data_IF_366041467950
#
_entry.id   IF_366041467950
#
_cell.length_a   1.000
_cell.length_b   1.000
_cell.length_c   1.000
_cell.angle_alpha   90.00
_cell.angle_beta   90.00
_cell.angle_gamma   90.00
#
_symmetry.space_group_name_H-M   'P 1'
#
loop_
_entity.id
_entity.type
_entity.pdbx_description
1 polymer ?
#
# COMPACT_ATOMS: atom_id res chain seq x y z
N UNK A 1 -0.88 21.07 4.41
CA UNK A 1 -0.59 19.96 3.44
C UNK A 1 -0.67 19.62 2.41
N UNK A 2 -1.95 19.34 2.08
CA UNK A 2 -2.30 19.45 0.91
C UNK A 2 -2.07 20.33 -0.51
N UNK A 3 -1.98 21.59 0.29
CA UNK A 3 -1.29 22.81 -0.34
C UNK A 3 0.34 22.80 -1.13
N UNK A 4 0.78 21.87 -0.36
CA UNK A 4 2.58 21.29 -0.61
C UNK A 4 2.26 20.03 -1.89
N UNK A 5 3.23 20.48 -2.86
CA UNK A 5 3.03 19.15 -3.82
C UNK A 5 4.09 18.16 -3.33
N UNK A 6 3.96 16.56 -2.94
CA UNK A 6 4.69 16.07 -2.91
C UNK A 6 4.26 14.79 -3.78
N UNK A 7 4.03 14.87 -4.94
CA UNK A 7 3.90 13.51 -6.03
C UNK A 7 5.41 12.70 -5.90
N UNK A 8 4.93 11.60 -6.01
CA UNK A 8 6.37 10.97 -5.59
C UNK A 8 6.87 10.74 -7.16
N UNK A 9 8.43 11.19 -7.32
CA UNK A 9 9.19 10.73 -8.16
C UNK A 9 9.88 9.69 -9.21
N UNK A 10 9.63 8.17 -8.37
CA UNK A 10 9.63 7.24 -8.41
C UNK A 10 8.30 6.41 -9.45
N UNK A 11 7.45 7.25 -9.40
CA UNK A 11 6.04 6.90 -10.15
C UNK A 11 5.76 8.20 -11.34
N UNK A 12 6.08 9.38 -11.04
CA UNK A 12 5.92 10.22 -11.93
C UNK A 12 6.66 10.68 -12.02
N UNK A 13 7.95 10.58 -13.32
CA UNK A 13 8.99 11.31 -13.32
C UNK A 13 8.88 12.80 -13.00
N UNK A 14 9.64 13.55 -12.53
CA UNK A 14 9.46 14.98 -12.26
C UNK A 14 8.56 15.64 -11.07
N UNK A 15 7.85 14.11 -10.35
CA UNK A 15 7.73 14.54 -9.34
C UNK A 15 7.82 15.34 -7.92
N UNK A 16 7.31 16.34 -7.33
CA UNK A 16 8.11 17.05 -6.75
C UNK A 16 8.77 16.23 -5.20
N UNK A 17 8.66 15.13 -4.63
CA UNK A 17 8.86 14.39 -3.29
C UNK A 17 8.85 14.70 -2.54
N UNK A 18 9.03 13.99 -1.66
CA UNK A 18 8.40 14.32 -0.29
C UNK A 18 8.91 15.53 0.94
N UNK A 19 10.25 15.92 0.11
CA UNK A 19 10.92 16.69 1.38
C UNK A 19 10.41 17.94 1.43
N UNK A 20 9.39 18.68 0.72
CA UNK A 20 8.57 19.78 1.71
C UNK A 20 7.94 19.40 2.54
N UNK A 21 7.09 18.36 2.48
CA UNK A 21 6.13 18.08 3.18
C UNK A 21 6.85 17.30 4.73
N UNK A 22 7.88 16.94 4.45
CA UNK A 22 8.84 16.37 6.07
C UNK A 22 8.94 17.49 6.57
N UNK A 23 9.80 18.81 5.74
CA UNK A 23 10.15 19.71 6.53
C UNK A 23 9.19 20.61 7.46
N UNK A 24 8.04 20.57 6.30
CA UNK A 24 6.96 21.21 6.71
C UNK A 24 6.52 20.52 8.42
N UNK A 25 6.34 18.94 8.33
CA UNK A 25 5.74 18.22 9.57
C UNK A 25 6.73 18.15 10.49
N UNK A 26 8.48 18.21 10.37
CA UNK A 26 9.23 18.30 11.38
C UNK A 26 9.10 19.43 12.37
N UNK A 27 8.70 20.78 10.95
CA UNK A 27 8.82 22.18 11.83
C UNK A 27 7.66 22.81 12.58
N UNK A 28 6.53 21.61 12.00
CA UNK A 28 5.47 21.32 13.07
C UNK A 28 6.09 20.85 14.14
N UNK A 29 5.95 19.79 14.18
CA UNK A 29 6.78 19.22 15.87
C UNK A 29 7.39 20.08 16.50
N UNK A 30 8.60 20.64 15.71
CA UNK A 30 9.23 21.48 16.79
C UNK A 30 8.03 22.81 17.21
N UNK A 31 7.66 23.24 16.98
CA UNK A 31 6.50 24.20 17.06
C UNK A 31 5.32 24.06 18.17
N UNK A 32 5.44 22.77 18.26
CA UNK A 32 4.78 22.14 19.65
C UNK A 32 5.94 21.51 20.23
N UNK A 33 6.68 21.84 20.60
CA UNK A 33 7.81 21.23 21.45
C UNK A 33 8.20 19.85 21.66
N UNK A 34 8.15 18.92 20.39
CA UNK A 34 8.71 17.78 19.66
C UNK A 34 9.70 17.69 19.20
N UNK A 35 10.55 16.87 19.80
CA UNK A 35 12.07 16.57 18.86
C UNK A 35 11.65 15.54 17.48
N UNK A 36 11.50 16.48 16.24
CA UNK A 36 11.50 15.53 15.10
C UNK A 36 12.90 15.63 14.18
N UNK A 37 13.40 14.40 13.43
CA UNK A 37 14.64 14.24 12.68
C UNK A 37 14.05 14.10 11.33
N UNK A 38 14.74 14.57 10.59
CA UNK A 38 14.44 14.01 9.00
C UNK A 38 15.64 12.92 8.96
N UNK A 39 15.18 12.28 8.14
CA UNK A 39 16.47 11.19 8.08
C UNK A 39 16.06 10.59 6.26
N UNK A 40 16.87 10.93 5.61
CA UNK A 40 17.59 10.64 3.89
C UNK A 40 17.15 9.21 4.00
N UNK A 41 16.42 8.30 3.28
CA UNK A 41 15.90 6.86 2.95
C UNK A 41 16.56 6.81 1.67
N UNK A 42 15.96 7.89 0.87
CA UNK A 42 16.74 7.87 -0.37
C UNK A 42 17.34 9.32 -0.85
N UNK A 43 18.01 9.74 -1.96
CA UNK A 43 18.86 11.05 -2.23
C UNK A 43 17.47 12.44 -2.58
N UNK A 44 17.82 12.91 -1.02
CA UNK A 44 17.06 13.86 -1.27
C UNK A 44 15.58 14.10 -0.29
N UNK A 45 15.07 12.80 -0.35
CA UNK A 45 13.70 12.26 0.06
C UNK A 45 13.70 11.58 1.93
N UNK A 46 13.65 12.58 2.45
CA UNK A 46 13.53 11.84 3.57
C UNK A 46 12.34 11.63 4.54
N UNK A 47 12.72 10.45 5.33
CA UNK A 47 11.60 10.13 6.23
C UNK A 47 11.33 11.48 7.53
N UNK A 48 10.34 11.87 8.33
CA UNK A 48 10.14 12.31 9.26
C UNK A 48 9.87 11.56 10.64
N UNK A 49 10.79 11.57 11.57
CA UNK A 49 10.77 10.58 12.94
C UNK A 49 9.73 11.54 13.90
N UNK A 50 9.31 11.37 14.73
CA UNK A 50 8.65 12.12 15.68
C UNK A 50 8.30 10.96 17.06
N UNK A 51 9.07 11.31 18.17
CA UNK A 51 9.09 11.02 19.69
C UNK A 51 8.36 11.45 20.59
N UNK A 52 7.25 10.73 21.00
CA UNK A 52 6.26 11.04 21.99
C UNK A 52 6.19 10.27 23.18
N UNK A 53 6.46 10.53 24.72
CA UNK A 53 6.60 9.46 25.69
C UNK A 53 8.09 8.94 25.95
N UNK A 54 8.01 7.63 26.58
CA UNK A 54 9.45 7.21 26.73
C UNK A 54 10.02 7.34 28.01
N UNK A 55 9.88 8.21 28.85
CA UNK A 55 10.38 8.74 30.27
C UNK A 55 9.71 7.67 30.99
N UNK A 56 8.97 6.91 30.94
CA UNK A 56 8.08 5.83 31.61
C UNK A 56 7.78 4.49 31.37
N UNK A 57 7.96 3.55 31.80
CA UNK A 57 7.39 2.41 31.25
C UNK A 57 6.41 2.13 30.73
N UNK A 58 6.49 1.68 29.63
CA UNK A 58 5.35 1.02 29.12
C UNK A 58 5.30 0.58 27.79
N UNK A 59 3.98 0.17 27.12
CA UNK A 59 4.15 -0.12 25.44
C UNK A 59 4.47 0.99 24.27
N UNK A 60 5.53 0.58 23.79
CA UNK A 60 5.46 1.63 22.27
C UNK A 60 4.71 1.07 20.92
N UNK A 61 4.26 2.43 20.43
CA UNK A 61 3.41 2.15 19.10
C UNK A 61 3.73 2.84 18.02
N UNK A 62 3.93 2.60 17.06
CA UNK A 62 4.21 3.01 15.65
C UNK A 62 2.87 3.74 14.73
N UNK A 63 2.46 5.06 14.87
CA UNK A 63 2.03 5.80 13.62
C UNK A 63 2.41 5.76 12.31
N UNK A 64 2.48 5.12 12.01
CA UNK A 64 2.77 5.59 10.78
C UNK A 64 1.84 6.06 9.11
N UNK A 65 2.13 7.11 8.37
CA UNK A 65 1.90 7.80 7.52
C UNK A 65 2.62 8.09 5.96
N UNK A 66 2.04 7.71 5.40
CA UNK A 66 3.13 8.67 3.82
C UNK A 66 2.54 9.59 3.58
N UNK A 67 4.32 10.28 3.09
CA UNK A 67 4.21 11.79 2.60
C UNK A 67 4.15 11.78 1.07
N UNK A 68 3.68 10.81 0.15
CA UNK A 68 3.97 10.68 -1.22
C UNK A 68 2.80 11.09 -1.51
N UNK A 69 2.34 10.76 -2.64
CA UNK A 69 1.49 11.07 -3.48
C UNK A 69 1.26 10.48 -5.06
N UNK A 70 0.18 10.02 -5.50
CA UNK A 70 -0.04 9.71 -6.66
C UNK A 70 0.22 11.40 -7.83
N UNK A 71 0.33 10.46 -9.19
CA UNK A 71 0.20 11.72 -10.10
C UNK A 71 -0.88 12.86 -9.63
N UNK A 72 -1.08 14.19 -10.37
CA UNK A 72 -2.10 14.64 -10.62
C UNK A 72 -2.84 14.45 -11.56
N UNK A 73 -2.48 14.22 -12.55
CA UNK A 73 -2.94 13.75 -14.49
C UNK A 73 -4.33 15.17 -14.43
N UNK A 74 -5.64 14.81 -14.63
CA UNK A 74 -6.75 15.29 -14.75
C UNK A 74 -7.33 16.21 -13.53
N UNK A 75 -6.69 16.21 -12.36
CA UNK A 75 -7.07 16.96 -11.43
C UNK A 75 -6.84 18.74 -12.25
N UNK A 76 -7.88 19.55 -11.31
CA UNK A 76 -8.10 20.75 -11.60
C UNK A 76 -7.86 21.01 -10.25
N UNK A 77 -6.76 21.83 -10.26
CA UNK A 77 -6.55 23.17 -8.86
C UNK A 77 -5.99 21.71 -7.93
N UNK A 78 -5.06 20.41 -8.49
CA UNK A 78 -4.78 19.45 -7.35
C UNK A 78 -4.86 19.62 -5.82
N UNK A 79 -3.93 21.07 -6.02
CA UNK A 79 -3.19 21.56 -4.51
C UNK A 79 -3.90 22.59 -3.80
N UNK A 80 -5.28 22.70 -4.79
CA UNK A 80 -5.85 24.29 -3.82
C UNK A 80 -6.32 24.35 -2.19
N UNK A 81 -6.55 22.82 -1.94
CA UNK A 81 -6.94 22.92 -0.48
C UNK A 81 -8.39 23.42 -0.37
N UNK A 82 -9.14 23.44 -1.37
CA UNK A 82 -10.57 23.67 -1.31
C UNK A 82 -11.19 23.38 -0.08
N UNK A 83 -11.76 23.84 0.82
CA UNK A 83 -13.35 23.26 1.99
C UNK A 83 -14.51 23.54 1.54
N UNK A 84 -15.22 22.66 1.29
CA UNK A 84 -16.58 22.87 0.88
C UNK A 84 -17.72 21.62 1.36
N UNK A 85 -18.63 22.51 2.00
CA UNK A 85 -19.64 21.57 2.84
C UNK A 85 -18.61 20.53 3.94
N UNK A 86 -17.88 21.38 4.48
CA UNK A 86 -17.08 19.60 5.52
C UNK A 86 -16.00 19.13 5.00
N UNK A 87 -15.63 19.15 3.44
CA UNK A 87 -15.18 18.34 2.74
C UNK A 87 -14.15 18.95 2.05
N UNK A 88 -12.58 18.67 2.31
CA UNK A 88 -11.47 19.25 1.87
C UNK A 88 -10.87 18.67 0.38
N UNK A 89 -10.41 19.04 -0.49
CA UNK A 89 -10.46 18.94 -1.94
C UNK A 89 -8.72 18.96 -2.13
N UNK A 90 -8.04 18.04 -2.54
CA UNK A 90 -6.88 18.31 -3.11
C UNK A 90 -6.31 16.68 -3.11
N UNK A 91 -5.55 16.62 -4.32
CA UNK A 91 -4.41 15.23 -4.32
C UNK A 91 -4.08 15.11 -3.03
N UNK A 92 -3.87 13.73 -2.13
CA UNK A 92 -3.84 13.70 -1.02
C UNK A 92 -4.29 13.56 0.03
N UNK A 93 -5.91 14.33 -0.40
CA UNK A 93 -6.66 14.79 0.79
C UNK A 93 -7.05 13.37 1.64
N UNK A 94 -7.42 12.97 0.61
CA UNK A 94 -8.00 11.45 1.22
C UNK A 94 -6.52 10.25 1.89
N UNK A 95 -6.16 10.28 0.53
CA UNK A 95 -4.38 9.18 0.65
C UNK A 95 -3.14 10.54 0.33
N UNK A 96 -2.52 10.31 1.69
CA UNK A 96 -3.28 10.10 3.46
C UNK A 96 -2.67 11.54 3.73
N UNK A 97 -2.34 12.61 3.55
CA UNK A 97 -2.45 13.60 4.37
C UNK A 97 -3.11 14.27 5.54
N UNK A 98 -4.78 13.58 5.27
CA UNK A 98 -5.49 13.74 6.42
C UNK A 98 -5.36 12.86 7.73
N UNK A 99 -4.76 11.64 7.11
CA UNK A 99 -4.70 10.60 8.17
C UNK A 99 -3.15 10.72 9.17
N UNK A 100 -2.45 11.26 7.91
CA UNK A 100 -1.34 12.34 8.55
C UNK A 100 -1.18 13.15 9.99
N UNK A 101 -2.07 13.84 9.34
CA UNK A 101 -2.69 15.19 10.09
C UNK A 101 -3.10 14.92 11.38
N UNK A 102 -3.93 13.67 11.33
CA UNK A 102 -4.74 12.91 12.37
C UNK A 102 -4.02 12.49 13.05
N UNK A 103 -2.67 11.48 12.64
CA UNK A 103 -1.64 11.23 13.48
C UNK A 103 -0.31 12.22 14.47
N UNK A 104 -0.04 13.21 13.33
CA UNK A 104 0.95 14.41 14.33
C UNK A 104 -0.05 15.08 15.26
N UNK A 105 -1.23 15.08 15.29
CA UNK A 105 -2.23 16.03 16.52
C UNK A 105 -2.50 15.43 17.38
N UNK A 106 -3.16 13.45 17.62
CA UNK A 106 -2.63 12.53 18.26
C UNK A 106 -1.42 12.61 19.18
N UNK A 107 -0.44 12.45 18.09
CA UNK A 107 1.20 12.71 18.86
C UNK A 107 1.80 14.04 19.47
N UNK A 108 0.78 15.02 19.29
CA UNK A 108 1.66 16.00 19.75
C UNK A 108 0.59 15.98 21.42
N UNK A 109 -0.92 15.95 21.09
CA UNK A 109 -1.42 15.51 22.30
C UNK A 109 -1.06 14.72 23.55
N UNK A 110 -0.91 13.38 22.93
CA UNK A 110 0.15 12.27 23.38
C UNK A 110 1.33 12.77 24.52
N UNK A 111 1.80 13.70 23.90
CA UNK A 111 3.15 14.25 24.76
C UNK A 111 2.84 15.23 25.60
N UNK A 112 1.94 16.41 25.33
CA UNK A 112 1.45 16.74 26.56
C UNK A 112 0.99 16.20 27.70
N UNK A 113 0.22 14.99 27.37
CA UNK A 113 -0.05 14.22 28.46
C UNK A 113 0.73 13.25 29.44
N UNK A 114 2.16 13.63 29.22
CA UNK A 114 3.13 12.28 29.63
C UNK A 114 2.84 11.13 29.65
N UNK A 115 2.41 10.67 28.61
CA UNK A 115 2.38 9.10 28.67
C UNK A 115 3.21 8.05 28.88
N UNK A 116 2.65 7.20 29.49
CA UNK A 116 3.19 5.82 29.69
C UNK A 116 3.67 5.54 28.60
N UNK A 117 4.68 4.67 28.40
CA UNK A 117 5.58 3.98 27.17
C UNK A 117 5.87 5.10 25.90
N UNK A 118 5.70 4.35 24.72
CA UNK A 118 6.34 5.59 23.77
C UNK A 118 5.44 5.60 22.52
N UNK A 119 5.34 6.83 21.44
CA UNK A 119 5.14 7.16 20.63
C UNK A 119 6.11 7.13 19.67
N UNK A 120 5.96 6.90 18.53
CA UNK A 120 6.87 6.97 17.40
C UNK A 120 6.07 7.23 16.07
N UNK A 121 5.96 8.55 16.33
CA UNK A 121 5.55 8.86 14.82
C UNK A 121 6.62 8.72 13.68
N UNK A 122 6.82 7.82 12.58
CA UNK A 122 6.92 8.08 11.01
C UNK A 122 5.98 8.67 9.95
N UNK A 123 6.58 9.38 9.48
CA UNK A 123 5.94 10.30 8.42
C UNK A 123 7.15 9.23 7.10
N UNK A 124 6.54 8.77 6.11
CA UNK A 124 7.57 8.30 5.29
C UNK A 124 7.00 8.21 3.74
N UNK A 125 7.98 7.87 2.94
CA UNK A 125 8.31 8.24 1.75
C UNK A 125 8.06 7.27 0.92
N UNK A 126 7.95 7.26 -0.51
CA UNK A 126 7.64 6.23 -1.46
C UNK A 126 6.87 5.02 -1.55
N UNK A 127 5.72 5.01 -0.40
CA UNK A 127 4.65 4.15 -0.18
C UNK A 127 3.82 3.98 -1.89
N UNK A 128 3.62 4.82 -2.25
CA UNK A 128 2.49 5.25 -3.75
C UNK A 128 3.78 4.03 -4.50
N UNK A 129 4.78 3.45 -4.18
CA UNK A 129 5.65 3.27 -5.21
C UNK A 129 6.39 1.65 -4.88
N UNK A 130 7.17 1.89 -3.73
CA UNK A 130 8.30 0.48 -3.74
C UNK A 130 8.25 0.33 -1.38
N UNK A 131 7.75 1.57 -1.42
CA UNK A 131 7.51 1.54 0.47
C UNK A 131 9.04 1.89 0.93
N UNK A 132 10.20 2.62 0.31
CA UNK A 132 11.38 2.57 0.77
C UNK A 132 11.91 3.18 2.90
N UNK A 133 10.42 4.29 2.82
CA UNK A 133 10.31 4.75 3.95
C UNK A 133 10.01 3.80 4.90
N UNK A 134 8.89 3.10 4.71
CA UNK A 134 8.43 2.10 5.80
C UNK A 134 9.37 1.16 6.03
N UNK A 135 10.26 0.54 5.12
CA UNK A 135 11.44 -0.73 4.90
C UNK A 135 12.49 0.10 6.07
N UNK A 136 12.96 0.87 6.00
CA UNK A 136 13.63 2.06 6.89
C UNK A 136 13.59 1.44 8.38
N UNK A 137 11.69 2.09 8.97
CA UNK A 137 11.01 2.07 9.76
C UNK A 137 11.27 0.47 10.53
N UNK A 138 10.73 -0.40 9.63
CA UNK A 138 10.38 -1.88 10.04
C UNK A 138 12.03 -2.70 10.23
N UNK A 139 12.88 -2.27 9.91
CA UNK A 139 14.44 -2.17 9.99
C UNK A 139 15.21 -2.14 11.75
N UNK A 140 14.60 -0.95 11.85
CA UNK A 140 15.16 0.19 12.73
C UNK A 140 14.13 0.47 13.81
N UNK A 141 13.30 0.09 14.20
CA UNK A 141 12.37 0.25 15.46
C UNK A 141 11.44 -1.02 15.58
N UNK A 142 11.52 -1.13 16.47
CA UNK A 142 10.76 -2.29 17.77
C UNK A 142 9.75 -1.81 18.10
N UNK A 143 8.73 -2.13 17.79
CA UNK A 143 6.91 -1.77 18.99
C UNK A 143 6.00 -2.84 19.18
N UNK A 144 5.11 -2.61 19.74
CA UNK A 144 4.55 -3.75 20.51
C UNK A 144 3.07 -3.68 19.55
N UNK A 145 2.87 -2.39 18.61
CA UNK A 145 1.47 -2.55 17.58
C UNK A 145 1.96 -1.38 16.84
N UNK A 146 1.57 -1.00 15.81
CA UNK A 146 1.45 -0.07 14.78
C UNK A 146 0.33 0.00 13.99
N UNK A 147 -0.33 1.67 13.71
CA UNK A 147 -0.83 2.11 13.12
C UNK A 147 -1.01 2.88 11.78
N UNK A 148 -1.31 2.48 10.82
CA UNK A 148 -0.84 2.69 9.42
C UNK A 148 -2.55 3.54 8.95
N UNK A 149 -1.78 4.90 8.67
CA UNK A 149 -2.84 6.01 8.37
C UNK A 149 -3.05 5.85 6.81
N UNK A 150 -4.37 5.03 5.93
CA UNK A 150 -4.63 4.88 5.35
C UNK A 150 -6.49 4.99 5.25
N UNK A 151 -7.20 5.56 4.45
CA UNK A 151 -8.36 5.99 4.16
C UNK A 151 -9.33 4.60 4.43
N UNK A 152 -9.86 4.45 5.38
CA UNK A 152 -10.19 3.11 5.80
C UNK A 152 -11.84 3.30 6.27
N UNK A 153 -12.19 4.79 5.94
CA UNK A 153 -13.80 5.17 6.86
C UNK A 153 -14.16 4.92 8.44
N UNK A 154 -12.54 4.93 8.78
CA UNK A 154 -13.32 4.59 10.64
C UNK A 154 -13.28 3.25 10.91
N UNK A 155 -12.93 2.42 9.90
CA UNK A 155 -12.70 1.01 9.90
C UNK A 155 -11.57 0.34 10.30
N UNK A 156 -11.90 -0.59 11.54
CA UNK A 156 -10.32 -1.68 11.44
C UNK A 156 -10.13 -1.94 10.53
N UNK A 157 -9.23 -2.12 10.06
CA UNK A 157 -8.63 -2.96 8.77
C UNK A 157 -7.57 -4.24 9.08
N UNK A 158 -7.93 -4.69 9.38
CA UNK A 158 -6.84 -5.94 9.56
C UNK A 158 -6.34 -6.82 9.00
N UNK A 159 -6.96 -7.13 7.27
CA UNK A 159 -6.20 -7.86 6.52
C UNK A 159 -6.16 -6.67 5.35
N UNK A 160 -5.48 -7.21 4.11
CA UNK A 160 -5.46 -6.90 3.13
C UNK A 160 -4.67 -7.81 1.79
N UNK A 161 -4.68 -7.56 0.56
CA UNK A 161 -4.28 -8.65 -0.33
C UNK A 161 -2.36 -8.09 -0.68
N UNK A 162 -2.09 -9.00 -0.60
CA UNK A 162 -0.61 -9.04 -1.33
C UNK A 162 -0.49 -8.64 -2.84
N UNK A 163 0.71 -8.53 -3.53
CA UNK A 163 0.76 -8.81 -5.20
C UNK A 163 1.91 -9.28 -5.59
N UNK A 164 1.84 -9.69 -6.56
CA UNK A 164 3.17 -10.29 -7.30
C UNK A 164 2.84 -9.57 -9.16
N UNK A 165 3.99 -9.45 -9.37
CA UNK A 165 4.45 -8.91 -10.74
C UNK A 165 5.32 -9.91 -11.55
N UNK A 166 4.55 -10.47 -12.44
CA UNK A 166 5.88 -11.23 -13.26
C UNK A 166 5.47 -10.85 -14.77
N UNK A 167 6.82 -11.09 -15.57
CA UNK A 167 6.52 -10.88 -17.00
C UNK A 167 6.97 -12.04 -17.15
N UNK A 168 6.05 -12.67 -18.03
CA UNK A 168 5.82 -13.70 -19.24
C UNK A 168 7.08 -12.86 -20.74
N UNK A 169 7.42 -14.01 -21.11
CA UNK A 169 8.20 -13.70 -22.63
C UNK A 169 7.67 -15.07 -23.44
N UNK A 170 7.01 -15.34 -24.44
CA UNK A 170 7.18 -16.10 -25.22
C UNK A 170 7.91 -15.69 -26.58
N UNK A 171 8.28 -16.55 -27.21
CA UNK A 171 9.70 -16.65 -28.11
C UNK A 171 9.10 -17.55 -29.37
N UNK A 172 9.36 -17.48 -30.67
CA UNK A 172 9.34 -17.34 -31.83
C UNK A 172 10.39 -17.62 -32.67
N UNK A 173 9.70 -17.94 -34.35
CA UNK A 173 11.21 -17.35 -34.91
C UNK A 173 10.79 -16.78 -36.15
N UNK A 174 11.78 -15.54 -36.44
CA UNK A 174 10.58 -14.45 -37.26
C UNK A 174 11.01 -15.03 -38.64
N UNK A 175 10.47 -14.95 -39.68
CA UNK A 175 10.28 -15.19 -40.88
C UNK A 175 9.79 -14.40 -41.68
N UNK A 176 9.96 -14.17 -43.27
CA UNK A 176 8.81 -13.13 -43.67
C UNK A 176 7.09 -13.68 -43.66
N UNK A 177 6.82 -13.29 -43.92
CA UNK A 177 5.18 -13.62 -43.68
C UNK A 177 4.63 -14.27 -44.72
N UNK A 178 5.68 -14.64 -45.67
CA UNK A 178 4.40 -15.28 -46.73
C UNK A 178 5.69 -16.81 -46.22
N UNK A 179 6.42 -17.13 -45.53
CA UNK A 179 7.21 -18.40 -44.94
C UNK A 179 6.73 -19.03 -43.98
N UNK A 180 5.49 -19.49 -44.16
CA UNK A 180 4.76 -19.80 -42.40
C UNK A 180 5.84 -21.29 -41.85
N UNK A 181 6.02 -21.79 -42.84
CA UNK A 181 6.66 -23.27 -42.85
C UNK A 181 8.11 -23.04 -41.50
N UNK A 182 8.46 -22.14 -42.22
CA UNK A 182 10.18 -21.75 -41.05
C UNK A 182 9.57 -20.36 -39.89
N UNK A 183 8.46 -19.46 -39.96
CA UNK A 183 8.17 -18.94 -38.79
C UNK A 183 7.82 -19.50 -37.75
N UNK A 184 7.79 -19.31 -36.48
CA UNK A 184 6.68 -19.72 -35.17
C UNK A 184 6.78 -18.14 -34.77
N UNK A 185 5.26 -18.16 -34.92
CA UNK A 185 4.26 -16.42 -34.07
C UNK A 185 4.84 -16.69 -32.33
N UNK A 186 5.77 -16.26 -32.06
CA UNK A 186 5.38 -15.80 -30.96
C UNK A 186 3.96 -14.59 -30.04
N UNK A 187 3.57 -14.40 -31.05
CA UNK A 187 2.22 -13.43 -30.30
C UNK A 187 1.08 -14.42 -30.34
N UNK A 188 1.09 -15.37 -31.64
CA UNK A 188 0.10 -16.57 -31.27
C UNK A 188 0.69 -17.50 -30.07
N UNK A 189 1.61 -17.30 -29.83
CA UNK A 189 1.85 -18.42 -28.43
C UNK A 189 1.25 -17.59 -27.35
N UNK A 190 1.87 -16.38 -27.13
CA UNK A 190 1.32 -15.41 -26.30
C UNK A 190 -0.43 -15.35 -26.11
N UNK A 191 -1.04 -15.80 -27.12
CA UNK A 191 -2.59 -15.67 -27.29
C UNK A 191 -2.87 -16.81 -26.43
N UNK A 192 -2.25 -18.22 -26.75
CA UNK A 192 -2.62 -19.22 -25.67
C UNK A 192 -2.14 -19.26 -24.19
N UNK A 193 -1.36 -18.77 -23.86
CA UNK A 193 -0.67 -17.51 -22.67
C UNK A 193 -2.01 -17.15 -21.99
N UNK A 194 -2.63 -16.31 -22.91
CA UNK A 194 -3.76 -15.19 -22.17
C UNK A 194 -4.87 -16.03 -22.09
N UNK A 195 -5.36 -17.22 -22.95
CA UNK A 195 -6.23 -18.16 -22.77
C UNK A 195 -6.41 -18.78 -21.61
N UNK A 196 -4.88 -19.31 -21.16
CA UNK A 196 -4.98 -20.44 -19.96
C UNK A 196 -4.57 -19.71 -18.79
N UNK A 197 -4.42 -18.24 -18.58
CA UNK A 197 -4.54 -17.25 -17.67
C UNK A 197 -6.35 -16.98 -17.55
N UNK A 198 -6.22 -16.61 -18.18
CA UNK A 198 -8.27 -16.61 -18.17
C UNK A 198 -9.00 -18.01 -17.53
N UNK A 199 -8.37 -18.49 -17.59
CA UNK A 199 -8.67 -20.17 -16.89
C UNK A 199 -8.70 -19.89 -15.43
N UNK A 200 -6.74 -19.81 -15.41
CA UNK A 200 -6.55 -19.56 -13.89
C UNK A 200 -7.69 -18.38 -13.34
N UNK A 201 -7.54 -17.27 -13.90
CA UNK A 201 -8.45 -16.59 -13.32
C UNK A 201 -9.89 -17.08 -12.61
N UNK A 202 -10.25 -17.59 -13.51
CA UNK A 202 -11.72 -17.92 -13.15
C UNK A 202 -11.55 -19.42 -12.19
N UNK A 203 -10.29 -20.08 -12.37
CA UNK A 203 -10.00 -21.11 -11.20
C UNK A 203 -10.03 -20.41 -9.54
N UNK A 204 -9.83 -19.30 -9.80
CA UNK A 204 -8.45 -18.60 -9.00
C UNK A 204 -10.19 -17.52 -7.95
N UNK A 205 -11.06 -16.87 -8.43
CA UNK A 205 -12.11 -16.80 -8.22
C UNK A 205 -13.54 -17.63 -7.56
N UNK A 206 -13.18 -18.53 -8.19
CA UNK A 206 -13.72 -19.63 -8.12
C UNK A 206 -13.51 -20.60 -6.34
N UNK A 207 -12.08 -20.33 -6.45
CA UNK A 207 -11.49 -21.37 -5.15
C UNK A 207 -11.77 -20.95 -3.82
N UNK A 208 -10.58 -21.02 -3.05
CA UNK A 208 -10.64 -20.07 -1.53
C UNK A 208 -10.75 -18.90 -1.22
N UNK A 209 -12.20 -18.26 -0.79
CA UNK A 209 -12.66 -17.27 -0.18
C UNK A 209 -11.84 -16.55 0.75
N UNK A 210 -11.31 -15.90 1.27
CA UNK A 210 -10.80 -15.19 2.14
C UNK A 210 -12.09 -14.43 2.94
N UNK A 211 -12.60 -14.85 4.28
CA UNK A 211 -13.56 -13.88 4.79
C UNK A 211 -13.84 -11.90 4.86
N UNK A 212 -12.68 -11.64 4.61
CA UNK A 212 -12.72 -9.93 4.73
C UNK A 212 -12.36 -9.41 2.81
N UNK A 213 -11.55 -10.18 2.17
CA UNK A 213 -11.19 -10.05 0.95
C UNK A 213 -11.84 -10.78 -0.31
N UNK A 214 -12.43 -11.66 0.15
CA UNK A 214 -12.56 -12.18 -1.14
C UNK A 214 -11.81 -13.53 -1.71
N UNK A 215 -11.62 -13.61 -2.87
CA UNK A 215 -10.88 -14.62 -3.80
C UNK A 215 -9.57 -13.86 -3.88
N UNK A 216 -8.87 -14.37 -4.53
CA UNK A 216 -7.26 -13.77 -4.66
C UNK A 216 -7.80 -14.01 -6.62
N UNK A 217 -6.90 -12.97 -7.09
CA UNK A 217 -7.30 -12.45 -8.65
C UNK A 217 -5.64 -12.54 -9.69
N UNK A 218 -5.68 -12.44 -10.97
CA UNK A 218 -4.82 -12.45 -11.63
C UNK A 218 -5.41 -11.85 -13.12
N UNK A 219 -4.30 -10.55 -13.52
CA UNK A 219 -4.87 -9.89 -14.69
C UNK A 219 -3.37 -10.11 -15.80
N UNK A 220 -3.74 -9.74 -16.88
CA UNK A 220 -3.09 -8.91 -17.95
C UNK A 220 -2.96 -7.00 -17.66
N UNK A 221 -1.74 -7.07 -17.64
CA UNK A 221 -0.98 -5.49 -17.14
C UNK A 221 -0.65 -4.70 -18.58
N UNK A 222 -0.08 -5.24 -19.01
CA UNK A 222 0.88 -4.62 -20.13
C UNK A 222 1.55 -5.63 -20.87
N UNK A 223 1.04 -5.57 -22.68
CA UNK A 223 1.72 -6.61 -23.59
C UNK A 223 2.13 -5.90 -24.33
N UNK A 224 3.48 -6.67 -24.92
CA UNK A 224 3.76 -5.92 -26.29
C UNK A 224 4.56 -7.07 -27.35
N UNK A 225 4.47 -6.94 -28.87
CA UNK A 225 4.98 -8.17 -29.39
C UNK A 225 5.40 -7.26 -31.02
N UNK A 226 6.07 -8.25 -31.54
CA UNK A 226 6.18 -7.78 -33.32
C UNK A 226 7.09 -6.42 -33.20
N UNK A 227 7.33 -6.73 -34.27
CA UNK A 227 7.94 -5.50 -35.15
C UNK A 227 7.46 -4.41 -36.26
N UNK A 228 7.02 -5.40 -36.99
CA UNK A 228 6.27 -5.03 -38.52
C UNK A 228 5.32 -6.13 -38.98
N UNK A 229 4.60 -5.89 -40.26
CA UNK A 229 3.51 -6.36 -40.31
C UNK A 229 3.79 -7.66 -41.09
N UNK A 230 5.23 -7.47 -42.08
CA UNK A 230 5.18 -8.68 -43.08
C UNK A 230 6.10 -9.91 -42.50
N UNK A 231 6.75 -10.06 -41.55
CA UNK A 231 7.37 -10.82 -40.67
C UNK A 231 6.65 -11.69 -39.50
N UNK A 232 6.68 -13.03 -39.30
CA UNK A 232 6.40 -13.56 -37.95
C UNK A 232 7.40 -13.30 -36.75
N UNK A 233 6.56 -12.71 -35.66
CA UNK A 233 7.20 -12.20 -34.02
C UNK A 233 7.79 -12.93 -33.85
N UNK A 234 9.34 -12.91 -33.47
CA UNK A 234 10.46 -13.73 -32.36
C UNK A 234 10.27 -13.46 -31.26
N UNK A 235 9.57 -12.57 -30.27
CA UNK A 235 9.65 -12.18 -29.10
C UNK A 235 7.84 -11.52 -28.95
N UNK A 236 7.16 -11.88 -27.91
CA UNK A 236 6.09 -11.34 -27.25
C UNK A 236 6.40 -11.26 -25.88
N UNK A 237 6.01 -10.00 -25.25
CA UNK A 237 6.14 -9.86 -23.57
C UNK A 237 5.11 -9.49 -23.10
N UNK A 238 4.58 -9.84 -21.60
CA UNK A 238 3.17 -9.93 -20.99
C UNK A 238 4.02 -9.42 -19.84
N UNK A 239 3.33 -8.31 -19.53
CA UNK A 239 3.82 -7.71 -17.36
C UNK A 239 2.11 -8.53 -16.97
N UNK A 240 2.06 -9.24 -16.04
CA UNK A 240 1.00 -9.40 -15.10
C UNK A 240 0.61 -9.44 -14.03
N UNK A 241 -0.26 -9.29 -13.21
CA UNK A 241 -0.40 -9.20 -11.66
C UNK A 241 -0.90 -9.82 -10.81
N UNK A 242 -0.42 -10.83 -9.87
CA UNK A 242 -1.50 -11.72 -9.05
C UNK A 242 -1.74 -11.01 -8.28
N UNK A 243 -2.89 -11.13 -7.55
CA UNK A 243 -3.61 -9.90 -6.23
C UNK A 243 -3.37 -11.32 -5.14
N UNK A 244 -2.60 -11.20 -3.89
CA UNK A 244 -2.60 -12.88 -2.83
C UNK A 244 -3.23 -12.70 -1.71
N UNK A 245 -3.41 -13.58 -1.22
CA UNK A 245 -4.45 -13.75 0.05
C UNK A 245 -3.63 -14.25 1.24
N UNK A 246 -3.89 -13.98 2.43
CA UNK A 246 -2.78 -14.44 3.69
C UNK A 246 -2.47 -15.85 3.48
N UNK A 247 -1.58 -15.89 3.61
CA UNK A 247 -0.93 -17.59 3.19
C UNK A 247 -0.06 -17.86 1.94
N UNK A 248 -0.33 -17.00 0.93
CA UNK A 248 0.12 -17.30 -0.47
C UNK A 248 1.64 -16.65 -0.17
N UNK A 249 2.25 -17.09 -1.14
CA UNK A 249 3.89 -16.36 -1.23
C UNK A 249 4.38 -16.08 -2.80
N UNK A 250 4.97 -15.49 -3.13
CA UNK A 250 5.95 -15.40 -4.33
C UNK A 250 6.16 -16.56 -4.73
N UNK A 251 6.75 -17.32 -4.25
CA UNK A 251 7.12 -18.42 -5.06
C UNK A 251 5.82 -19.50 -5.10
N UNK A 252 4.87 -19.41 -4.69
CA UNK A 252 3.67 -20.66 -4.85
C UNK A 252 2.48 -19.69 -5.99
N UNK A 253 3.01 -18.45 -6.13
CA UNK A 253 2.56 -17.93 -7.51
C UNK A 253 2.90 -17.94 -8.71
N UNK A 254 4.51 -18.10 -8.46
CA UNK A 254 5.86 -18.31 -9.16
C UNK A 254 5.57 -19.73 -9.95
N UNK A 255 5.17 -20.54 -9.41
CA UNK A 255 4.99 -22.41 -9.64
C UNK A 255 3.79 -22.15 -9.99
N UNK A 256 2.32 -21.66 -9.76
CA UNK A 256 1.22 -21.35 -10.32
C UNK A 256 1.61 -21.40 -11.75
N UNK A 257 2.23 -20.12 -12.31
CA UNK A 257 2.10 -19.59 -13.40
C UNK A 257 3.51 -20.37 -13.99
N UNK A 258 4.15 -20.68 -13.48
CA UNK A 258 5.63 -21.99 -14.32
C UNK A 258 4.59 -23.68 -14.55
N UNK A 259 3.28 -23.65 -13.47
CA UNK A 259 2.59 -24.73 -14.07
C UNK A 259 1.94 -24.87 -15.81
N UNK A 260 1.29 -23.55 -15.56
CA UNK A 260 0.69 -23.06 -16.75
C UNK A 260 1.59 -23.20 -18.17
N UNK A 261 2.87 -22.49 -18.27
CA UNK A 261 3.92 -22.45 -19.11
C UNK A 261 3.88 -24.28 -19.44
N UNK A 262 4.73 -24.60 -18.78
CA UNK A 262 5.12 -25.95 -18.52
C UNK A 262 3.90 -27.13 -19.31
N UNK A 263 2.09 -27.07 -18.83
CA UNK A 263 1.52 -27.80 -19.34
C UNK A 263 0.90 -27.35 -21.24
N UNK A 264 1.59 -25.76 -21.14
CA UNK A 264 0.94 -25.64 -22.54
C UNK A 264 2.47 -25.79 -23.46
N UNK A 265 3.64 -25.83 -23.15
CA UNK A 265 4.89 -26.49 -23.82
C UNK A 265 4.56 -28.21 -24.14
N UNK A 266 3.89 -29.11 -22.92
CA UNK A 266 4.10 -30.29 -23.25
C UNK A 266 2.76 -30.44 -24.62
N UNK A 267 1.74 -29.33 -24.55
CA UNK A 267 0.45 -30.07 -25.55
C UNK A 267 1.74 -29.06 -27.03
N UNK A 268 2.34 -28.36 -26.88
CA UNK A 268 2.69 -27.64 -28.00
C UNK A 268 4.26 -27.60 -28.52
N UNK A 269 4.79 -28.43 -28.86
CA UNK A 269 6.44 -28.59 -28.96
C UNK A 269 7.06 -27.24 -29.48
N UNK A 270 6.43 -25.93 -29.78
CA UNK A 270 6.96 -25.07 -30.92
C UNK A 270 6.64 -24.14 -29.90
N UNK A 271 5.70 -24.30 -28.26
CA UNK A 271 5.16 -23.04 -27.20
C UNK A 271 6.72 -23.08 -26.60
N UNK A 272 7.34 -21.98 -26.28
CA UNK A 272 8.71 -21.72 -25.45
C UNK A 272 8.17 -20.36 -24.79
N UNK A 273 7.90 -20.17 -23.28
CA UNK A 273 7.42 -18.96 -22.61
C UNK A 273 8.83 -18.94 -21.13
N UNK A 274 9.07 -18.03 -20.88
CA UNK A 274 9.70 -17.85 -19.47
C UNK A 274 9.04 -16.90 -18.78
N UNK A 275 8.89 -17.01 -17.38
CA UNK A 275 8.12 -16.62 -15.93
C UNK A 275 9.27 -15.53 -15.44
N UNK A 276 9.73 -14.37 -15.11
CA UNK A 276 10.57 -13.96 -14.48
C UNK A 276 9.93 -13.11 -13.37
N UNK A 277 10.31 -12.90 -11.82
CA UNK A 277 9.62 -11.66 -11.41
C UNK A 277 9.88 -10.92 -11.41
N UNK A 278 9.06 -9.57 -11.28
CA UNK A 278 9.66 -8.06 -11.45
C UNK A 278 9.70 -7.53 -9.75
N UNK A 279 8.60 -7.83 -9.22
CA UNK A 279 8.22 -7.02 -7.75
C UNK A 279 7.44 -7.96 -7.06
N UNK A 280 7.20 -8.31 -5.67
CA UNK A 280 5.93 -8.45 -4.93
C UNK A 280 6.05 -7.92 -3.71
N UNK A 281 5.20 -8.10 -2.86
CA UNK A 281 4.62 -7.50 -2.15
C UNK A 281 4.12 -8.48 -1.16
N UNK A 282 4.13 -8.68 0.61
CA UNK A 282 3.02 -9.94 1.19
C UNK A 282 1.39 -9.35 1.71
N UNK A 283 0.82 -9.57 1.50
CA UNK A 283 -0.53 -9.51 2.41
C UNK A 283 -0.42 -9.31 3.69
N UNK A 284 -1.25 -8.64 4.64
CA UNK A 284 -1.40 -8.64 5.45
C UNK A 284 -2.58 -9.20 6.37
N UNK A 285 -2.11 -9.79 7.36
CA UNK A 285 -3.17 -10.57 8.12
C UNK A 285 -2.85 -10.18 9.86
N UNK A 286 -3.81 -9.53 10.69
CA UNK A 286 -3.40 -9.43 11.39
C UNK A 286 -4.87 -10.12 12.70
N UNK A 287 -4.30 -10.78 13.96
CA UNK A 287 -5.51 -11.24 14.53
C UNK A 287 -6.35 -10.50 14.73
N UNK A 288 -7.92 -10.39 14.77
CA UNK A 288 -8.82 -9.52 15.47
C UNK A 288 -8.98 -9.57 16.95
N UNK A 289 -8.08 -10.22 17.32
CA UNK A 289 -7.88 -10.57 18.68
C UNK A 289 -6.61 -9.86 19.33
N UNK A 290 -6.08 -9.35 18.46
CA UNK A 290 -4.95 -8.53 18.98
C UNK A 290 -5.13 -7.29 19.73
N UNK A 291 -4.36 -7.15 20.78
CA UNK A 291 -4.49 -5.79 21.81
C UNK A 291 -4.94 -4.64 21.12
N UNK A 292 -4.11 -4.00 19.99
CA UNK A 292 -4.37 -3.15 19.01
C UNK A 292 -5.62 -2.75 18.82
N UNK A 293 -5.96 -3.76 18.00
CA UNK A 293 -7.63 -4.35 17.69
C UNK A 293 -8.33 -3.99 18.42
N UNK A 294 -8.66 -4.55 19.64
CA UNK A 294 -9.70 -4.19 20.63
C UNK A 294 -9.65 -3.21 21.56
N UNK A 295 -8.43 -2.49 21.43
CA UNK A 295 -8.21 -1.49 22.05
C UNK A 295 -8.76 -0.10 21.56
N UNK A 296 -8.87 -0.04 19.63
CA UNK A 296 -8.76 0.78 18.74
C UNK A 296 -10.70 0.59 18.96
N UNK A 297 -11.03 -0.87 18.71
CA UNK A 297 -12.43 -0.95 18.53
C UNK A 297 -13.20 -0.60 19.87
N UNK A 298 -12.65 -0.46 21.11
CA UNK A 298 -13.03 -0.25 22.35
C UNK A 298 -13.21 1.51 22.20
N UNK A 299 -12.60 2.13 21.76
CA UNK A 299 -12.47 3.73 21.79
C UNK A 299 -13.03 3.85 20.60
N UNK A 300 -13.64 3.54 19.57
CA UNK A 300 -14.78 3.90 18.65
C UNK A 300 -16.21 3.26 19.31
N UNK A 301 -16.24 2.21 19.60
CA UNK A 301 -17.43 2.45 20.29
C UNK A 301 -17.50 3.34 21.43
N UNK A 302 -16.76 3.87 22.28
CA UNK A 302 -16.76 4.64 23.16
C UNK A 302 -17.16 6.17 22.67
N UNK A 303 -16.38 6.21 21.48
CA UNK A 303 -16.71 7.73 21.09
C UNK A 303 -17.74 8.11 19.81
N UNK A 304 -18.02 7.36 19.07
CA UNK A 304 -18.86 7.34 18.17
C UNK A 304 -20.25 6.47 18.18
N UNK A 305 -20.51 5.51 19.50
CA UNK A 305 -21.32 5.04 20.00
C UNK A 305 -22.42 3.75 18.96
N UNK A 306 -21.11 3.40 18.39
CA UNK A 306 -21.25 2.46 17.12
C UNK A 306 -20.40 1.23 17.48
N UNK A 307 -20.57 0.31 17.47
CA UNK A 307 -20.19 -1.25 17.17
C UNK A 307 -18.63 -0.95 16.40
N UNK A 308 -17.17 -1.50 16.28
CA UNK A 308 -16.67 -1.27 15.43
C UNK A 308 -16.33 -2.43 14.20
N UNK A 309 -16.65 -1.78 13.16
CA UNK A 309 -16.50 -2.83 11.70
C UNK A 309 -14.71 -3.02 11.54
N UNK A 310 -14.67 -4.03 11.83
CA UNK A 310 -13.55 -5.24 11.46
C UNK A 310 -13.59 -5.21 10.11
N UNK A 311 -12.71 -4.99 9.10
CA UNK A 311 -12.66 -5.33 7.72
C UNK A 311 -11.96 -5.59 6.71
N UNK A 312 -11.70 -5.71 5.37
CA UNK A 312 -10.37 -5.97 4.32
C UNK A 312 -10.45 -5.05 3.21
N UNK A 313 -8.90 -4.89 2.75
CA UNK A 313 -9.02 -3.97 1.62
C UNK A 313 -8.12 -4.50 0.58
N UNK A 314 -8.60 -4.38 -0.24
CA UNK A 314 -8.48 -4.78 -1.57
C UNK A 314 -6.91 -4.60 -2.29
N UNK A 315 -6.63 -3.08 -1.79
CA UNK A 315 -5.14 -2.29 -2.37
C UNK A 315 -4.25 -3.10 -0.88
N UNK A 316 -2.62 -2.62 -1.01
CA UNK A 316 -2.05 -3.06 -0.37
C UNK A 316 -1.45 -1.74 0.25
N UNK A 317 -1.28 -2.05 1.58
CA UNK A 317 -0.52 -0.68 2.19
C UNK A 317 0.64 -1.15 2.92
N UNK A 318 1.48 -0.11 3.67
CA UNK A 318 2.83 0.19 4.34
C UNK A 318 2.44 -1.57 6.05
N UNK A 319 1.50 -1.60 6.20
CA UNK A 319 1.20 -2.33 7.19
C UNK A 319 1.65 -3.74 7.37
N UNK A 320 1.10 -4.15 6.05
CA UNK A 320 2.23 -5.60 5.91
C UNK A 320 3.66 -5.31 6.04
N UNK A 321 4.58 -4.29 5.61
CA UNK A 321 6.08 -4.36 5.94
C UNK A 321 6.53 -4.76 7.66
N UNK A 322 5.28 -4.05 8.36
CA UNK A 322 5.86 -3.62 9.43
C UNK A 322 4.87 -5.14 10.14
N UNK A 323 4.11 -5.48 9.83
CA UNK A 323 3.60 -7.11 10.38
C UNK A 323 4.97 -7.70 10.16
N UNK A 324 5.31 -8.06 9.16
CA UNK A 324 6.53 -9.01 9.08
C UNK A 324 7.58 -8.98 9.34
N UNK A 325 8.07 -7.44 10.16
CA UNK A 325 9.08 -7.14 10.98
C UNK A 325 8.55 -7.70 11.96
N UNK A 326 7.46 -8.09 12.20
CA UNK A 326 7.44 -9.21 14.37
C UNK A 326 5.96 -7.57 14.92
N UNK A 327 5.63 -6.46 14.29
CA UNK A 327 4.50 -5.45 14.85
C UNK A 327 3.56 -5.73 13.88
N UNK A 328 2.59 -6.05 15.25
CA UNK A 328 1.42 -5.99 14.91
C UNK A 328 0.85 -5.14 14.47
N UNK A 329 0.24 -4.56 13.37
CA UNK A 329 -0.18 -3.63 12.45
C UNK A 329 -1.43 -3.37 11.74
N UNK A 330 -2.51 -2.30 12.33
CA UNK A 330 -3.96 -2.28 11.48
C UNK A 330 -3.58 -0.91 10.88
N UNK A 331 -4.72 -0.84 9.82
CA UNK A 331 -4.64 0.50 9.11
C UNK A 331 -6.01 0.88 9.53
N UNK A 332 -5.74 2.28 9.78
CA UNK A 332 -7.07 2.69 10.61
C UNK A 332 -6.35 4.51 9.90
N UNK A 333 -7.72 4.97 9.76
CA UNK A 333 -7.88 6.35 8.84
C UNK A 333 -9.45 7.20 8.18
N UNK A 334 -9.27 8.43 8.18
CA UNK A 334 -10.77 8.94 8.05
C UNK A 334 -11.28 8.27 6.53
N UNK A 335 -12.80 8.72 6.38
CA UNK A 335 -13.63 8.88 5.24
C UNK A 335 -13.20 9.93 3.99
N UNK A 336 -13.23 9.00 2.97
CA UNK A 336 -13.78 10.40 1.64
C UNK A 336 -13.60 9.61 0.72
N UNK A 337 -13.78 10.16 -0.89
CA UNK A 337 -13.70 9.41 -2.25
C UNK A 337 -12.71 9.85 -2.99
N UNK A 338 -12.41 9.59 -3.92
CA UNK A 338 -11.38 9.41 -5.02
C UNK A 338 -10.23 9.10 -5.05
N UNK A 339 -10.14 8.20 -4.57
CA UNK A 339 -8.63 7.73 -4.36
C UNK A 339 -8.11 7.90 -5.48
N UNK A 340 -7.02 7.99 -6.14
CA UNK A 340 -6.42 8.33 -6.84
C UNK A 340 -7.00 8.72 -8.42
N UNK A 341 -7.83 9.46 -8.53
CA UNK A 341 -9.10 9.92 -8.94
C UNK A 341 -8.95 11.43 -9.39
N UNK A 342 -9.47 11.66 -10.39
CA UNK A 342 -9.52 13.18 -10.81
C UNK A 342 -10.25 14.28 -9.93
N UNK A 343 -11.05 13.81 -8.96
CA UNK A 343 -11.69 14.56 -7.46
C UNK A 343 -11.44 13.73 -6.49
N UNK A 344 -10.25 14.25 -5.41
CA UNK A 344 -10.12 13.43 -4.10
C UNK A 344 -10.32 14.69 -3.51
N UNK A 345 -11.42 13.85 -2.02
CA UNK A 345 -11.18 14.77 -1.54
C UNK A 345 -11.67 13.76 0.30
N UNK A 346 -11.80 14.56 1.51
CA UNK A 346 -12.09 13.99 3.00
C UNK A 346 -12.69 14.63 3.37
N UNK A 347 -13.79 13.96 4.22
CA UNK A 347 -14.23 14.59 5.34
C UNK A 347 -13.67 14.54 6.10
N UNK A 348 -13.98 16.15 6.65
CA UNK A 348 -13.28 16.77 7.94
C UNK A 348 -13.60 16.68 8.97
N UNK A 349 -14.73 16.08 9.04
CA UNK A 349 -15.20 15.77 10.75
C UNK A 349 -15.02 14.29 10.94
N UNK A 350 -14.93 13.00 10.13
CA UNK A 350 -13.74 12.18 10.06
C UNK A 350 -12.52 12.44 10.72
N UNK A 351 -11.97 13.40 9.94
CA UNK A 351 -10.87 13.48 10.41
C UNK A 351 -10.09 13.69 11.59
N UNK A 352 -11.23 14.46 12.63
CA UNK A 352 -11.17 14.92 13.78
C UNK A 352 -11.50 13.65 14.41
N UNK A 353 -12.13 12.69 14.42
CA UNK A 353 -12.86 11.49 14.84
C UNK A 353 -11.71 10.36 14.65
N UNK A 354 -11.27 10.97 13.55
CA UNK A 354 -10.16 9.79 13.54
C UNK A 354 -8.90 10.14 14.05
N UNK A 355 -8.56 11.50 15.00
CA UNK A 355 -7.61 12.24 15.48
C UNK A 355 -8.09 11.59 17.26
N UNK A 356 -9.12 11.78 17.23
CA UNK A 356 -9.64 11.53 18.43
C UNK A 356 -9.63 10.27 19.13
N UNK A 357 -9.82 9.60 18.31
CA UNK A 357 -9.91 7.64 18.49
C UNK A 357 -8.32 7.31 18.47
N UNK A 358 -7.35 7.54 17.78
CA UNK A 358 -6.30 7.30 17.63
C UNK A 358 -5.52 7.64 19.21
N UNK A 359 -5.67 9.16 19.96
CA UNK A 359 -5.39 9.13 20.41
C UNK A 359 -5.59 8.96 22.00
N UNK A 360 -6.97 8.54 21.68
CA UNK A 360 -7.17 7.47 22.90
C UNK A 360 -7.15 6.00 22.97
N UNK A 361 -6.64 5.99 21.76
CA UNK A 361 -5.67 4.30 21.68
C UNK A 361 -4.76 4.01 22.01
N UNK A 362 -4.26 4.93 21.54
CA UNK A 362 -2.48 4.87 21.94
C UNK A 362 -2.25 5.55 23.66
N UNK A 363 -2.77 6.03 24.00
CA UNK A 363 -3.01 6.58 25.25
C UNK A 363 -3.58 5.06 26.38
N UNK A 364 -4.25 4.08 25.88
CA UNK A 364 -4.89 3.19 26.01
C UNK A 364 -3.81 2.18 25.84
N UNK A 365 -3.05 2.14 25.18
CA UNK A 365 -1.98 1.12 24.75
C UNK A 365 -0.71 1.05 25.34
N UNK A 366 -0.37 2.41 25.13
CA UNK A 366 1.24 2.12 26.16
C UNK A 366 1.02 2.48 27.77
N UNK A 367 -0.51 2.58 28.12
CA UNK A 367 -0.30 2.68 29.90
C UNK A 367 -0.15 1.31 30.05
N UNK A 368 -1.08 0.09 29.07
CA UNK A 368 -0.92 -0.93 29.58
C UNK A 368 0.65 -1.96 29.62
N UNK A 369 0.73 -2.77 31.13
CA UNK A 369 2.37 -2.85 30.72
C UNK A 369 2.33 -4.24 30.52
N UNK A 370 1.08 -5.16 29.65
CA UNK A 370 1.09 -6.30 29.07
C UNK A 370 1.34 -7.09 30.08
N UNK A 371 0.18 -8.00 30.51
CA UNK A 371 0.42 -9.45 31.63
C UNK A 371 1.06 -10.44 30.89
#
# INVERSE_FOLDING_TARGET
MVVIDSVNPSLVPGGAGEAELARFVANWFKRHGIEATLEDVATGRPNVIAVAGGRRPGRTIILNAHLDTVGVAAMNQPFSAAIESGRLFGRGAMDTKAGLAAFMLATAAAAERQLEGKVIFAGVIDEEFASLGTESIAVRFQADAAIVAEPSALEIVTSHKGFVWLDIATTGVAAHGSRFEEGVDAIAKMGKFLGALETLSNELQAGPQHPLLGPASVHASVIEGGQELSSYPALCKLSLERRTLPGESPETVRAEIQAVIDRLSAADPHFHATCRPIFSREPLEVSAQSDIVKILGQQLLAQLGRDPVISGMSGWTDAALLTAAGIPSVVFGPAGEGLHGAREWVDLESVAQCCAIVLAAITNFCANTGS
#
